data_IF_032611524263
#
_entry.id   IF_032611524263
#
_cell.length_a   1.000
_cell.length_b   1.000
_cell.length_c   1.000
_cell.angle_alpha   90.00
_cell.angle_beta   90.00
_cell.angle_gamma   90.00
#
_symmetry.space_group_name_H-M   'P 1'
#
loop_
_entity.id
_entity.type
_entity.pdbx_description
1 polymer ?
#
# COMPACT_ATOMS: atom_id res chain seq x y z
N UNK A 1 -3.52 3.15 19.40
CA UNK A 1 -2.40 2.98 18.88
C UNK A 1 -0.90 3.80 19.70
N UNK A 2 -0.10 2.91 20.31
CA UNK A 2 1.18 3.54 20.36
C UNK A 2 1.64 4.17 19.20
N UNK A 3 2.03 4.25 18.42
CA UNK A 3 3.12 5.15 17.45
C UNK A 3 1.99 5.42 16.33
N UNK A 4 0.98 6.12 16.63
CA UNK A 4 -0.03 6.66 15.39
C UNK A 4 0.51 7.33 13.97
N UNK A 5 1.77 8.05 14.48
CA UNK A 5 2.93 8.47 13.26
C UNK A 5 3.75 7.61 12.57
N UNK A 6 3.53 6.67 12.90
CA UNK A 6 4.81 5.52 12.46
C UNK A 6 4.40 4.84 10.93
N UNK A 7 5.13 5.46 9.77
CA UNK A 7 4.84 4.89 8.86
C UNK A 7 5.58 3.56 8.47
N UNK A 8 5.11 2.44 8.04
CA UNK A 8 5.64 0.93 8.01
C UNK A 8 5.01 0.95 6.30
N UNK A 9 6.53 0.67 5.88
CA UNK A 9 6.71 0.36 4.01
C UNK A 9 7.01 -1.10 4.50
N UNK A 10 6.04 -2.30 3.62
CA UNK A 10 6.34 -3.54 3.09
C UNK A 10 6.96 -3.61 1.79
N UNK A 11 7.91 -3.95 1.68
CA UNK A 11 8.69 -4.00 0.09
C UNK A 11 9.14 -6.03 -0.05
N UNK A 12 8.89 -6.21 -1.24
CA UNK A 12 9.22 -7.34 -1.45
C UNK A 12 7.93 -8.80 -1.49
N UNK A 13 7.18 -8.06 -0.55
CA UNK A 13 6.45 -8.58 -0.16
C UNK A 13 4.73 -9.22 -0.88
N UNK A 14 4.93 -8.51 -2.12
CA UNK A 14 3.79 -8.34 -2.70
C UNK A 14 2.46 -7.98 -2.03
N UNK A 15 1.73 -7.59 -2.99
CA UNK A 15 0.66 -7.02 -2.03
C UNK A 15 -1.00 -8.03 -2.09
N UNK A 16 -1.18 -9.38 -2.46
CA UNK A 16 -2.19 -10.41 -2.94
C UNK A 16 -2.72 -11.02 -1.47
N UNK A 17 -1.75 -10.41 -0.74
CA UNK A 17 -2.48 -11.37 0.77
C UNK A 17 -2.85 -10.09 1.87
N UNK A 18 -3.14 -8.96 0.93
CA UNK A 18 -3.37 -8.17 2.12
C UNK A 18 -4.51 -7.96 2.17
N UNK A 19 -5.91 -8.25 1.55
CA UNK A 19 -6.79 -7.86 1.50
C UNK A 19 -7.65 -8.84 2.79
N UNK A 20 -6.78 -10.01 2.08
CA UNK A 20 -7.74 -11.33 3.41
C UNK A 20 -7.44 -11.18 4.53
N UNK A 21 -6.05 -10.57 4.71
CA UNK A 21 -5.49 -10.16 6.05
C UNK A 21 -6.08 -8.75 6.83
N UNK A 22 -6.45 -7.56 5.87
CA UNK A 22 -7.69 -6.76 6.53
C UNK A 22 -8.72 -7.36 7.14
N UNK A 23 -9.55 -8.17 6.16
CA UNK A 23 -10.67 -8.73 6.82
C UNK A 23 -10.84 -10.00 7.64
N UNK A 24 -9.73 -10.48 7.90
CA UNK A 24 -9.58 -11.56 9.65
C UNK A 24 -9.05 -10.46 10.52
N UNK A 25 -8.24 -9.11 9.90
CA UNK A 25 -8.54 -8.62 11.53
C UNK A 25 -9.59 -8.21 11.77
N UNK A 26 -10.64 -7.75 11.17
CA UNK A 26 -11.93 -7.04 11.62
C UNK A 26 -12.42 -8.06 12.13
N UNK A 27 -12.47 -9.44 11.42
CA UNK A 27 -12.97 -10.52 11.80
C UNK A 27 -12.96 -10.95 13.31
N UNK A 28 -11.75 -10.87 13.54
CA UNK A 28 -11.36 -11.45 14.93
C UNK A 28 -11.31 -10.49 15.91
N UNK A 29 -11.52 -8.72 15.66
CA UNK A 29 -11.93 -8.04 16.54
C UNK A 29 -13.67 -8.47 16.91
N UNK A 30 -14.19 -8.68 15.65
CA UNK A 30 -15.66 -8.65 16.48
C UNK A 30 -15.99 -9.94 16.48
N UNK A 31 -15.07 -11.32 17.15
CA UNK A 31 -15.84 -12.51 17.68
C UNK A 31 -14.88 -13.16 18.68
N UNK A 32 -13.83 -11.58 18.98
CA UNK A 32 -12.88 -12.47 20.17
C UNK A 32 -13.61 -11.49 21.44
N UNK A 33 -14.30 -12.49 22.14
CA UNK A 33 -14.75 -11.97 22.87
C UNK A 33 -14.55 -11.19 23.96
N UNK A 34 -12.86 -11.19 24.31
CA UNK A 34 -12.09 -10.87 25.82
C UNK A 34 -10.74 -10.73 25.26
N UNK A 35 -10.11 -11.32 24.08
CA UNK A 35 -8.39 -11.61 24.05
C UNK A 35 -7.92 -10.42 23.35
N UNK A 36 -8.59 -10.10 22.11
CA UNK A 36 -8.19 -8.99 20.84
C UNK A 36 -8.08 -7.63 21.42
N UNK A 37 -9.57 -7.53 22.16
CA UNK A 37 -10.06 -5.98 22.26
C UNK A 37 -9.09 -5.64 23.38
N UNK A 38 -8.21 -6.60 24.35
CA UNK A 38 -7.04 -5.99 25.20
C UNK A 38 -6.17 -5.81 24.65
N UNK A 39 -5.57 -6.55 23.36
CA UNK A 39 -4.22 -6.42 22.54
C UNK A 39 -4.42 -5.39 21.71
N UNK A 40 -5.28 -4.94 20.71
CA UNK A 40 -5.69 -3.57 20.26
C UNK A 40 -5.80 -2.51 21.33
N UNK A 41 -6.03 -2.49 22.65
CA UNK A 41 -5.63 -1.68 23.51
C UNK A 41 -7.44 -0.70 22.96
N UNK A 42 -7.46 0.46 23.60
CA UNK A 42 -8.78 1.44 23.78
C UNK A 42 -9.40 1.23 22.62
N UNK A 43 -9.24 0.96 21.05
CA UNK A 43 -9.53 1.14 20.04
C UNK A 43 -9.63 2.35 19.81
N UNK A 44 -8.91 3.58 20.11
CA UNK A 44 -9.29 4.68 19.55
C UNK A 44 -7.64 5.03 19.36
N UNK A 45 -7.45 6.58 18.30
CA UNK A 45 -6.62 7.08 17.71
C UNK A 45 -6.16 8.61 18.54
N UNK A 46 -5.10 8.91 17.96
CA UNK A 46 -5.02 10.12 19.38
C UNK A 46 -5.80 11.19 19.17
N UNK A 47 -7.22 11.11 18.58
CA UNK A 47 -7.87 12.27 18.73
C UNK A 47 -9.37 11.55 19.31
N UNK A 48 -9.18 10.51 19.97
CA UNK A 48 -10.41 9.61 20.66
C UNK A 48 -11.40 8.77 19.79
N UNK A 49 -11.06 8.96 18.38
CA UNK A 49 -11.69 8.35 17.41
C UNK A 49 -11.51 6.97 17.21
N UNK A 50 -12.66 5.91 17.32
CA UNK A 50 -12.84 4.63 17.31
C UNK A 50 -11.86 4.05 15.91
N UNK A 51 -10.91 3.20 15.75
CA UNK A 51 -10.42 3.05 14.85
C UNK A 51 -10.26 1.76 14.76
N UNK A 52 -11.06 1.22 13.15
CA UNK A 52 -10.42 -0.68 13.41
C UNK A 52 -9.21 -1.04 12.87
N UNK A 53 -9.19 -2.44 13.27
CA UNK A 53 -7.51 -3.19 12.79
C UNK A 53 -6.92 -2.38 11.58
N UNK A 54 -8.00 -2.77 10.59
CA UNK A 54 -7.65 -2.91 9.28
C UNK A 54 -7.46 -1.19 8.80
N UNK A 55 -8.25 0.22 9.76
CA UNK A 55 -8.30 1.18 9.30
C UNK A 55 -6.89 1.44 10.13
N UNK A 56 -6.26 0.55 10.79
CA UNK A 56 -5.00 1.61 11.23
C UNK A 56 -4.10 0.95 10.12
N UNK A 57 -4.48 -0.27 9.86
CA UNK A 57 -3.45 -0.69 8.73
C UNK A 57 -3.59 0.21 7.57
N UNK A 58 -4.78 0.39 7.05
CA UNK A 58 -4.67 1.55 6.02
C UNK A 58 -4.18 2.68 5.75
N UNK A 59 -3.80 3.26 7.11
CA UNK A 59 -3.60 4.27 7.61
C UNK A 59 -1.91 4.92 7.38
N UNK A 60 -1.08 3.78 8.08
CA UNK A 60 0.09 3.14 8.36
C UNK A 60 1.36 2.32 7.64
N UNK A 61 0.00 1.28 6.71
CA UNK A 61 1.13 0.54 6.23
C UNK A 61 1.30 0.84 4.52
N UNK A 62 2.18 0.50 3.67
CA UNK A 62 2.51 1.09 2.64
C UNK A 62 2.44 -0.90 2.38
N UNK A 63 2.53 -0.73 0.91
CA UNK A 63 2.66 -1.92 0.20
C UNK A 63 3.15 -1.74 -0.90
N UNK A 64 4.16 -2.58 -1.09
CA UNK A 64 4.82 -2.85 -2.49
C UNK A 64 4.77 -3.63 -3.55
N UNK A 65 4.01 -3.69 -4.57
CA UNK A 65 3.65 -4.77 -5.85
C UNK A 65 4.92 -4.91 -6.63
N UNK A 66 5.47 -6.06 -6.77
CA UNK A 66 6.50 -5.84 -7.60
C UNK A 66 5.29 -6.14 -9.14
N UNK A 67 4.98 -7.40 -9.22
CA UNK A 67 3.59 -8.13 -10.16
C UNK A 67 2.50 -8.66 -9.35
N UNK A 68 1.52 -8.50 -9.45
CA UNK A 68 0.42 -8.77 -8.75
C UNK A 68 -0.88 -8.27 -9.37
N UNK A 69 -0.92 -8.81 -10.75
CA UNK A 69 -2.05 -8.37 -11.39
C UNK A 69 -3.51 -8.69 -10.97
N UNK A 70 -3.79 -9.49 -10.23
CA UNK A 70 -5.06 -10.17 -9.96
C UNK A 70 -5.13 -8.91 -8.95
N UNK A 71 -4.36 -8.74 -8.00
CA UNK A 71 -4.61 -8.09 -6.57
C UNK A 71 -4.84 -6.67 -7.06
N UNK A 72 -4.34 -6.06 -8.15
CA UNK A 72 -4.35 -4.59 -8.16
C UNK A 72 -5.77 -3.89 -8.78
N UNK A 73 -6.58 -5.38 -9.23
CA UNK A 73 -8.23 -5.24 -9.80
C UNK A 73 -8.91 -4.79 -8.39
N UNK A 74 -8.55 -5.25 -7.15
CA UNK A 74 -8.81 -5.24 -6.13
C UNK A 74 -8.38 -3.65 -4.72
N UNK A 75 -7.61 -3.25 -5.37
CA UNK A 75 -6.70 -2.33 -5.11
C UNK A 75 -7.44 -1.16 -4.40
N UNK A 76 -8.52 -0.67 -4.24
CA UNK A 76 -9.45 -0.52 -3.70
C UNK A 76 -9.61 -0.94 -1.78
N UNK A 77 -9.50 -2.29 -1.79
CA UNK A 77 -9.65 -2.67 -0.61
C UNK A 77 -8.60 -3.01 0.59
N UNK A 78 -7.33 -2.29 -0.29
CA UNK A 78 -6.14 -2.05 0.37
C UNK A 78 -6.25 -0.69 0.60
N UNK A 79 -6.28 -0.02 -0.45
CA UNK A 79 -6.28 1.56 -0.39
C UNK A 79 -5.28 2.16 -1.17
N UNK A 80 -5.68 2.46 -2.93
CA UNK A 80 -4.80 2.88 -3.64
C UNK A 80 -3.59 4.17 -3.37
N UNK A 81 -3.89 4.58 -1.70
CA UNK A 81 -3.06 5.82 -1.78
C UNK A 81 -1.59 5.19 -0.81
N UNK A 82 -1.79 3.79 -0.51
CA UNK A 82 -0.51 2.62 0.37
C UNK A 82 -0.31 1.74 -0.82
N UNK A 83 -0.56 1.83 -1.83
CA UNK A 83 0.08 0.98 -2.50
C UNK A 83 1.26 1.71 -3.77
N UNK A 84 2.44 1.03 -3.72
CA UNK A 84 4.08 1.82 -4.73
C UNK A 84 3.86 0.46 -5.51
N UNK A 85 4.40 0.57 -6.55
CA UNK A 85 5.05 -0.02 -7.38
C UNK A 85 7.28 -0.51 -6.90
N UNK A 86 7.48 -1.89 -7.16
CA UNK A 86 9.00 -1.85 -6.94
C UNK A 86 9.13 -2.64 -8.17
N UNK A 87 10.52 -2.32 -8.71
CA UNK A 87 11.11 -3.53 -9.86
C UNK A 87 12.26 -4.04 -9.17
N UNK A 88 12.34 -4.15 -7.87
CA UNK A 88 13.40 -5.00 -6.63
C UNK A 88 15.21 -5.56 -7.52
N UNK A 89 15.19 -4.07 -8.19
CA UNK A 89 16.73 -4.09 -8.93
C UNK A 89 17.68 -3.94 -7.61
N UNK A 90 18.89 -4.99 -7.79
CA UNK A 90 19.29 -5.90 -8.90
C UNK A 90 18.99 -7.70 -8.47
N UNK A 91 17.69 -7.93 -7.18
CA UNK A 91 17.46 -9.05 -7.56
C UNK A 91 16.90 -10.27 -8.87
N UNK A 92 17.39 -11.07 -8.53
CA UNK A 92 17.11 -12.40 -9.48
C UNK A 92 15.54 -12.56 -10.38
N UNK A 93 14.81 -11.79 -9.00
CA UNK A 93 13.07 -11.89 -9.64
C UNK A 93 12.55 -9.82 -9.55
N UNK A 94 13.46 -9.43 -9.86
CA UNK A 94 13.37 -8.19 -10.68
C UNK A 94 12.77 -8.14 -11.86
N UNK A 95 11.57 -7.18 -11.89
CA UNK A 95 11.15 -7.13 -12.81
C UNK A 95 12.00 -5.72 -14.10
N UNK A 96 12.85 -5.12 -13.41
CA UNK A 96 14.45 -4.91 -14.39
C UNK A 96 14.42 -6.09 -15.62
N UNK A 97 15.19 -5.75 -16.82
CA UNK A 97 14.91 -3.97 -17.41
C UNK A 97 13.52 -3.61 -18.44
N UNK A 98 12.48 -4.76 -17.59
CA UNK A 98 11.68 -4.67 -18.83
C UNK A 98 10.44 -3.96 -17.87
N UNK A 99 10.74 -3.53 -16.33
CA UNK A 99 9.61 -3.02 -15.82
C UNK A 99 9.18 -1.90 -16.23
N UNK A 100 9.60 -1.20 -17.08
CA UNK A 100 7.88 0.11 -17.95
C UNK A 100 7.24 -0.62 -18.72
N UNK A 101 7.73 -1.82 -19.74
CA UNK A 101 6.75 -2.45 -20.38
C UNK A 101 5.75 -3.37 -19.80
N UNK A 102 6.13 -4.06 -18.41
CA UNK A 102 5.44 -4.84 -17.40
C UNK A 102 4.15 -3.47 -16.83
N UNK A 103 4.95 -2.90 -16.42
CA UNK A 103 4.15 -1.90 -15.76
C UNK A 103 2.60 -0.93 -16.81
N UNK A 104 3.37 -0.63 -18.64
CA UNK A 104 2.56 -0.29 -19.28
C UNK A 104 1.34 -1.49 -19.43
N UNK A 105 1.44 -2.61 -19.29
CA UNK A 105 0.70 -4.06 -19.40
C UNK A 105 -0.08 -4.19 -18.16
N UNK A 106 0.21 -3.95 -17.14
CA UNK A 106 -0.39 -4.44 -15.37
C UNK A 106 -1.32 -3.20 -15.18
N UNK A 107 -0.91 -1.99 -15.30
CA UNK A 107 -1.81 -0.94 -15.43
C UNK A 107 -2.99 -0.38 -16.30
N UNK A 108 -2.34 -1.03 -17.49
CA UNK A 108 -3.44 -0.81 -18.61
C UNK A 108 -5.03 -0.49 -18.12
N UNK A 109 -5.86 0.68 -18.55
CA UNK A 109 -7.37 0.52 -18.36
C UNK A 109 -7.17 1.02 -16.94
N UNK A 110 -6.58 1.43 -15.59
CA UNK A 110 -7.01 2.07 -14.52
C UNK A 110 -6.88 3.63 -14.79
N UNK A 111 -7.62 3.82 -14.11
CA UNK A 111 -7.88 5.61 -14.54
C UNK A 111 -6.25 6.43 -14.07
N UNK A 112 -6.01 7.23 -14.78
CA UNK A 112 -4.50 7.54 -14.65
C UNK A 112 -4.38 8.24 -13.76
N UNK A 113 -5.40 8.88 -12.62
CA UNK A 113 -5.01 9.21 -11.09
C UNK A 113 -4.50 7.77 -10.02
N UNK A 114 -4.61 6.98 -10.73
CA UNK A 114 -4.23 5.59 -9.28
C UNK A 114 -3.48 5.41 -10.69
N UNK A 115 -3.14 5.07 -11.57
CA UNK A 115 -1.97 4.92 -12.07
C UNK A 115 -0.36 6.09 -11.87
N UNK A 116 -0.73 7.16 -11.61
CA UNK A 116 0.06 8.39 -10.98
C UNK A 116 0.55 8.33 -9.38
N UNK A 117 -0.40 7.61 -8.75
CA UNK A 117 -0.11 7.27 -7.05
C UNK A 117 0.40 6.16 -7.18
N UNK A 118 0.21 4.76 -7.75
CA UNK A 118 0.75 3.92 -7.84
C UNK A 118 2.32 3.73 -8.25
N UNK A 119 2.77 4.43 -9.53
CA UNK A 119 3.98 4.93 -9.75
C UNK A 119 5.47 5.81 -9.68
N UNK A 120 4.64 6.75 -8.90
CA UNK A 120 5.76 7.26 -8.34
C UNK A 120 5.01 8.72 -6.98
N UNK A 121 3.62 8.97 -7.16
CA UNK A 121 3.32 9.84 -6.12
C UNK A 121 3.31 9.35 -4.57
N UNK A 122 2.65 8.26 -4.10
CA UNK A 122 2.81 7.60 -3.44
C UNK A 122 4.46 7.15 -2.94
N UNK A 123 4.88 6.48 -3.63
CA UNK A 123 6.42 6.68 -3.25
C UNK A 123 7.17 8.17 -2.23
N UNK A 124 6.89 9.19 -3.30
CA UNK A 124 7.32 10.62 -3.24
C UNK A 124 7.31 10.87 -1.82
N UNK A 125 5.54 10.60 -1.66
CA UNK A 125 4.59 11.05 -0.56
C UNK A 125 5.43 10.65 0.75
N UNK A 126 5.72 9.30 1.01
CA UNK A 126 6.37 8.40 1.94
C UNK A 126 7.64 8.95 2.14
N UNK A 127 8.41 8.76 0.95
CA UNK A 127 9.90 8.98 0.76
C UNK A 127 10.04 10.63 1.24
N UNK A 128 9.46 11.30 0.96
CA UNK A 128 9.54 12.96 1.11
C UNK A 128 10.30 13.38 0.37
N UNK A 129 10.21 12.20 -1.03
CA UNK A 129 11.08 12.86 -1.78
C UNK A 129 10.38 13.84 -3.38
N UNK A 130 11.23 15.03 -3.44
CA UNK A 130 10.31 15.62 -4.40
C UNK A 130 10.37 15.08 -5.92
N UNK A 131 9.12 15.19 -6.65
CA UNK A 131 8.69 14.86 -7.94
C UNK A 131 9.35 15.59 -8.96
N UNK A 132 9.90 15.25 -10.03
CA UNK A 132 10.43 16.15 -11.04
C UNK A 132 9.86 16.93 -11.53
N UNK A 133 10.32 18.50 -12.06
CA UNK A 133 9.65 19.14 -12.22
C UNK A 133 8.34 18.72 -13.55
N UNK A 134 7.20 19.36 -13.90
CA UNK A 134 6.49 19.03 -14.96
C UNK A 134 7.29 18.99 -16.45
N UNK A 135 6.94 18.00 -16.88
CA UNK A 135 8.12 17.74 -18.75
C UNK A 135 9.67 17.86 -18.26
N UNK A 136 9.56 17.41 -17.03
CA UNK A 136 11.43 16.48 -16.91
C UNK A 136 11.51 15.45 -18.08
N UNK A 137 10.54 14.63 -18.45
CA UNK A 137 10.97 13.62 -19.31
C UNK A 137 10.65 13.94 -20.53
N UNK A 138 9.63 14.97 -21.15
CA UNK A 138 9.29 15.19 -22.74
C UNK A 138 10.94 15.60 -23.08
N UNK A 139 11.84 15.40 -22.86
CA UNK A 139 12.82 16.00 -24.05
C UNK A 139 14.19 14.44 -23.66
N UNK A 140 13.64 13.23 -23.40
CA UNK A 140 14.34 11.91 -22.89
C UNK A 140 14.13 10.91 -24.19
#
# INVERSE_FOLDING_TARGET
LRFPKLDVAFSEGGIGWVPMFLDRLDYVMEHSASGMANAWGDGVDASGAEVTPSEAVRRNFWFCSIDDPTTLRVRDRIGVDHIMVESDYPHADSSWPDTQALLAERLAGLPDADVAKLTHENAARLFRHPLPPEGWLAGR
#
